data_IF_463845372395
#
_entry.id   IF_463845372395
#
_cell.length_a   1.000
_cell.length_b   1.000
_cell.length_c   1.000
_cell.angle_alpha   90.00
_cell.angle_beta   90.00
_cell.angle_gamma   90.00
#
_symmetry.space_group_name_H-M   'P 1'
#
loop_
_entity.id
_entity.type
_entity.pdbx_description
1 polymer ?
#
# COMPACT_ATOMS: atom_id res chain seq x y z
N UNK A 1 2.68 -8.61 -4.41
CA UNK A 1 1.26 -8.04 -4.61
C UNK A 1 0.15 -8.23 -3.70
N UNK A 2 0.05 -9.26 -3.73
CA UNK A 2 -0.62 -9.66 -2.53
C UNK A 2 -1.51 -8.06 -1.37
N UNK A 3 0.15 -8.39 -0.64
CA UNK A 3 0.00 -6.93 0.49
C UNK A 3 -0.77 -5.72 -0.45
N UNK A 4 -0.26 -5.28 -1.38
CA UNK A 4 -0.77 -3.84 -2.25
C UNK A 4 -1.87 -4.07 -2.45
N UNK A 5 -2.75 -5.43 -2.52
CA UNK A 5 -3.91 -5.00 -2.44
C UNK A 5 -4.65 -5.19 -1.47
N UNK A 6 -4.11 -6.15 -0.48
CA UNK A 6 -4.83 -6.13 1.10
C UNK A 6 -5.03 -4.12 1.98
N UNK A 7 -3.75 -3.63 1.44
CA UNK A 7 -3.73 -2.65 1.85
C UNK A 7 -4.71 -1.57 0.94
N UNK A 8 -4.59 -1.35 -0.16
CA UNK A 8 -5.76 -1.15 -1.10
C UNK A 8 -7.10 -1.37 -0.89
N UNK A 9 -7.66 -2.54 -0.30
CA UNK A 9 -8.79 -3.06 0.10
C UNK A 9 -8.80 -1.54 1.34
N UNK A 10 -8.40 -2.13 2.53
CA UNK A 10 -8.75 -1.12 3.56
C UNK A 10 -8.52 0.40 3.24
N UNK A 11 -7.74 1.08 2.28
CA UNK A 11 -7.88 2.69 2.14
C UNK A 11 -9.52 2.49 1.55
N UNK A 12 -9.32 1.57 0.89
CA UNK A 12 -11.18 1.96 -0.07
C UNK A 12 -12.16 1.75 1.29
N UNK A 13 -11.40 0.91 2.07
CA UNK A 13 -13.10 0.35 3.16
C UNK A 13 -13.44 2.15 4.13
N UNK A 14 -12.13 2.86 4.05
CA UNK A 14 -12.03 3.85 4.87
C UNK A 14 -12.34 5.34 4.48
N UNK A 15 -12.79 5.33 2.85
CA UNK A 15 -13.31 6.46 1.88
C UNK A 15 -12.33 6.91 1.05
N UNK A 16 -11.33 6.44 0.77
CA UNK A 16 -10.23 6.91 -0.03
C UNK A 16 -11.11 6.33 -1.36
N UNK A 17 -10.57 7.05 -2.33
CA UNK A 17 -10.92 6.65 -3.86
C UNK A 17 -10.05 5.17 -4.46
N UNK A 18 -10.10 4.55 -5.48
CA UNK A 18 -9.36 3.64 -5.85
C UNK A 18 -7.88 4.16 -6.48
N UNK A 19 -7.75 5.40 -7.07
CA UNK A 19 -6.33 5.83 -7.02
C UNK A 19 -5.89 6.38 -6.29
N UNK A 20 -6.21 6.92 -4.96
CA UNK A 20 -5.37 7.08 -3.97
C UNK A 20 -4.95 6.05 -3.12
N UNK A 21 -6.31 4.68 -2.98
CA UNK A 21 -6.03 3.75 -1.83
C UNK A 21 -4.87 2.68 -2.99
N UNK A 22 -4.59 2.72 -4.22
CA UNK A 22 -3.72 1.84 -5.00
C UNK A 22 -2.36 3.10 -4.59
N UNK A 23 -1.97 3.72 -4.72
CA UNK A 23 -1.13 4.71 -4.73
C UNK A 23 -0.21 4.99 -3.39
N UNK A 24 -1.20 4.88 -2.32
CA UNK A 24 -0.87 4.84 -0.90
C UNK A 24 -0.56 3.44 -0.42
N UNK A 25 -1.12 2.62 -0.91
CA UNK A 25 -0.75 0.64 -1.01
C UNK A 25 0.83 0.74 -1.23
N UNK A 26 1.20 1.11 -2.37
CA UNK A 26 2.38 0.85 -3.28
C UNK A 26 3.53 1.47 -2.29
N UNK A 27 3.18 2.57 -1.64
CA UNK A 27 4.10 3.47 -1.16
C UNK A 27 4.79 2.52 -0.02
N UNK A 28 3.46 2.09 1.00
CA UNK A 28 3.75 1.44 2.23
C UNK A 28 4.79 0.10 2.17
N UNK A 29 4.04 -0.39 0.62
CA UNK A 29 4.56 -1.84 0.68
C UNK A 29 6.33 -1.49 -0.38
N UNK A 30 6.03 -0.58 -0.60
CA UNK A 30 7.82 -0.13 -0.86
C UNK A 30 8.71 0.72 -0.27
N UNK A 31 8.24 1.10 1.23
CA UNK A 31 8.72 1.46 1.55
C UNK A 31 9.02 0.45 2.95
N UNK A 32 8.60 -0.78 3.03
CA UNK A 32 8.96 -1.91 4.01
C UNK A 32 10.03 -2.84 3.36
N UNK A 33 9.89 -2.92 1.96
CA UNK A 33 10.91 -3.42 1.40
C UNK A 33 11.75 -2.68 0.95
N UNK A 34 11.94 -1.41 1.09
CA UNK A 34 13.16 -0.67 0.99
C UNK A 34 14.21 -1.10 3.00
N UNK A 35 13.11 -1.29 3.67
CA UNK A 35 13.69 -1.12 5.00
C UNK A 35 14.24 -2.33 4.99
N UNK A 36 14.00 -3.63 4.40
CA UNK A 36 14.36 -5.02 4.85
C UNK A 36 15.76 -4.84 4.06
N UNK A 37 16.16 -4.29 3.39
CA UNK A 37 17.72 -4.27 2.56
C UNK A 37 18.41 -3.05 3.14
N UNK A 38 17.85 -1.94 3.55
CA UNK A 38 18.74 -1.17 4.18
C UNK A 38 19.06 -1.19 5.34
N UNK A 39 19.09 -1.80 5.87
CA UNK A 39 19.41 -1.93 7.28
C UNK A 39 21.10 -1.42 7.90
#
# INVERSE_FOLDING_TARGET
>A
MEEVIKFAKFYLDIGYSIDEAITMAINIVREVEISKYEY
#
